data_IF_151048035579
#
_entry.id   IF_151048035579
#
_cell.length_a   1.000
_cell.length_b   1.000
_cell.length_c   1.000
_cell.angle_alpha   90.00
_cell.angle_beta   90.00
_cell.angle_gamma   90.00
#
_symmetry.space_group_name_H-M   'P 1'
#
loop_
_entity.id
_entity.type
_entity.pdbx_description
1 polymer ?
#
# COMPACT_ATOMS: atom_id res chain seq x y z
N UNK A 1 -62.76 -5.98 11.08
CA UNK A 1 -61.50 -6.55 11.56
C UNK A 1 -60.54 -6.86 10.53
N UNK A 2 -59.82 -6.46 9.55
CA UNK A 2 -59.24 -7.22 8.12
C UNK A 2 -57.87 -6.80 8.10
N UNK A 3 -57.13 -5.42 9.24
CA UNK A 3 -55.79 -5.09 8.79
C UNK A 3 -54.71 -4.94 9.64
N UNK A 4 -54.80 -6.04 10.56
CA UNK A 4 -53.92 -6.13 11.65
C UNK A 4 -53.21 -7.94 11.55
N UNK A 5 -53.23 -8.69 10.44
CA UNK A 5 -52.78 -9.97 9.79
C UNK A 5 -51.58 -9.41 9.27
N UNK A 6 -51.13 -8.04 8.08
CA UNK A 6 -50.78 -7.67 7.63
C UNK A 6 -49.27 -7.32 7.96
N UNK A 7 -49.03 -6.83 9.47
CA UNK A 7 -47.80 -6.44 9.77
C UNK A 7 -46.81 -7.73 10.59
N UNK A 8 -47.11 -8.71 10.75
CA UNK A 8 -46.63 -9.62 11.39
C UNK A 8 -46.02 -10.11 10.50
N UNK A 9 -45.92 -10.09 9.53
CA UNK A 9 -45.20 -11.36 8.08
C UNK A 9 -43.91 -10.00 7.86
N UNK A 10 -44.03 -9.16 8.01
CA UNK A 10 -42.65 -8.04 7.86
C UNK A 10 -41.06 -8.44 8.74
N UNK A 11 -41.87 -8.66 9.91
CA UNK A 11 -40.58 -8.77 10.85
C UNK A 11 -39.19 -9.60 11.07
N UNK A 12 -39.57 -10.91 10.21
CA UNK A 12 -38.37 -11.86 10.03
C UNK A 12 -37.61 -11.23 8.91
N UNK A 13 -37.80 -10.40 7.69
CA UNK A 13 -36.86 -9.69 6.83
C UNK A 13 -35.75 -8.97 7.06
N UNK A 14 -36.19 -8.06 8.28
CA UNK A 14 -35.44 -6.96 8.75
C UNK A 14 -34.24 -7.65 9.23
N UNK A 15 -34.20 -8.89 9.60
CA UNK A 15 -33.41 -9.81 10.52
C UNK A 15 -32.27 -10.38 9.54
N UNK A 16 -32.17 -10.49 8.32
CA UNK A 16 -31.52 -10.90 7.18
C UNK A 16 -30.29 -9.96 6.98
N UNK A 17 -30.18 -8.80 7.44
CA UNK A 17 -29.72 -7.27 6.78
C UNK A 17 -28.54 -7.21 8.00
N UNK A 18 -28.26 -8.01 9.38
CA UNK A 18 -27.49 -8.37 10.55
C UNK A 18 -26.42 -9.00 9.99
N UNK A 19 -25.70 -9.14 9.00
CA UNK A 19 -24.70 -9.81 8.33
C UNK A 19 -23.67 -9.59 7.69
N UNK A 20 -23.56 -8.07 7.35
CA UNK A 20 -22.37 -7.61 6.76
C UNK A 20 -21.14 -7.78 7.95
N UNK A 21 -21.24 -8.27 8.21
CA UNK A 21 -19.52 -8.95 9.05
C UNK A 21 -18.80 -7.20 8.77
N UNK A 22 -18.75 -6.17 9.91
CA UNK A 22 -17.75 -4.56 9.44
C UNK A 22 -16.43 -5.23 8.89
N UNK A 23 -16.32 -5.43 7.85
CA UNK A 23 -14.95 -5.70 7.12
C UNK A 23 -14.06 -4.46 7.59
N UNK A 24 -13.20 -4.61 8.46
CA UNK A 24 -12.59 -3.23 8.84
C UNK A 24 -11.82 -3.38 7.98
N UNK A 25 -11.73 -1.97 7.55
CA UNK A 25 -11.11 -1.52 6.24
C UNK A 25 -10.05 -1.28 7.04
N UNK A 26 -8.71 -2.19 6.71
CA UNK A 26 -7.49 -1.99 7.19
C UNK A 26 -7.46 -0.66 6.93
N UNK A 27 -6.50 0.33 7.49
CA UNK A 27 -6.41 1.50 6.91
C UNK A 27 -4.98 1.41 6.34
N UNK A 28 -4.42 1.84 5.09
CA UNK A 28 -3.41 1.54 4.60
C UNK A 28 -1.84 1.98 5.76
N UNK A 29 -2.42 2.47 6.02
CA UNK A 29 -1.31 2.80 7.43
C UNK A 29 -0.85 1.62 8.60
N UNK A 30 -1.99 0.89 8.96
CA UNK A 30 -1.45 -0.32 9.39
C UNK A 30 -0.65 -1.43 8.68
N UNK A 31 -0.22 -1.33 7.26
CA UNK A 31 -0.34 -2.41 6.59
C UNK A 31 1.86 -2.24 7.00
N UNK A 32 2.25 -3.25 7.00
CA UNK A 32 3.98 -3.10 7.41
C UNK A 32 4.58 -3.76 5.96
N UNK A 33 5.69 -3.54 5.13
CA UNK A 33 6.09 -4.08 4.03
C UNK A 33 7.67 -4.42 4.69
N UNK A 34 8.24 -5.13 3.97
CA UNK A 34 9.64 -5.21 4.08
C UNK A 34 9.84 -5.11 2.16
N UNK A 35 11.14 -4.20 2.07
CA UNK A 35 11.39 -4.43 0.40
C UNK A 35 12.57 -4.52 0.35
N UNK A 36 13.42 -4.80 -0.91
CA UNK A 36 14.64 -4.79 -1.20
C UNK A 36 14.98 -3.07 -2.23
N UNK A 37 16.03 -2.55 -1.92
CA UNK A 37 16.68 -1.40 -2.48
C UNK A 37 16.83 -1.82 -3.77
N UNK A 38 16.53 -1.76 -4.83
CA UNK A 38 16.97 -2.10 -6.45
C UNK A 38 17.19 -0.71 -6.73
N UNK A 39 16.96 0.55 -6.69
CA UNK A 39 18.07 2.00 -7.33
C UNK A 39 17.78 3.11 -6.32
N UNK A 40 18.92 4.27 -6.34
CA UNK A 40 18.87 5.18 -5.65
C UNK A 40 19.31 5.93 -6.17
N UNK A 41 18.75 6.97 -6.37
CA UNK A 41 18.94 8.64 -6.93
C UNK A 41 19.43 9.08 -6.02
N UNK A 42 20.79 9.25 -6.39
CA UNK A 42 21.95 10.11 -5.82
C UNK A 42 22.61 11.66 -6.39
N UNK A 43 21.67 11.44 -7.45
CA UNK A 43 22.35 12.69 -8.14
C UNK A 43 21.31 13.94 -8.95
N UNK A 44 20.49 13.23 -9.49
CA UNK A 44 19.91 13.63 -10.16
C UNK A 44 18.22 13.80 -9.88
N UNK A 45 17.88 14.18 -8.87
CA UNK A 45 16.46 14.20 -8.34
C UNK A 45 15.54 14.51 -9.63
N UNK A 46 15.80 13.33 -10.29
CA UNK A 46 14.71 13.19 -11.82
C UNK A 46 14.05 11.85 -11.68
N UNK A 47 15.00 11.26 -10.39
CA UNK A 47 14.45 9.09 -10.56
C UNK A 47 13.75 9.46 -9.42
N UNK A 48 12.97 8.14 -9.14
CA UNK A 48 12.81 7.67 -7.99
C UNK A 48 13.81 6.97 -7.15
N UNK A 49 13.81 6.75 -5.93
CA UNK A 49 14.77 5.69 -5.63
C UNK A 49 13.51 4.75 -5.52
N UNK A 50 13.89 2.96 -5.94
CA UNK A 50 13.38 2.36 -6.02
C UNK A 50 13.40 0.97 -5.12
N UNK A 51 11.89 0.55 -5.02
CA UNK A 51 11.85 -0.05 -3.92
C UNK A 51 10.91 -1.35 -4.51
N UNK A 52 11.74 -3.40 -4.32
CA UNK A 52 11.04 -4.16 -4.87
C UNK A 52 10.26 -4.68 -3.38
N UNK A 53 9.09 -4.74 -3.20
CA UNK A 53 8.25 -5.08 -1.99
C UNK A 53 8.17 -6.70 -1.99
N UNK A 54 9.03 -7.27 -0.94
CA UNK A 54 9.49 -8.66 -0.63
C UNK A 54 8.33 -9.04 0.17
N UNK A 55 7.57 -8.61 1.26
CA UNK A 55 6.65 -9.22 1.96
C UNK A 55 5.40 -7.92 2.64
N UNK A 56 4.70 -8.23 2.69
CA UNK A 56 3.72 -7.53 3.64
C UNK A 56 2.98 -8.23 4.41
N UNK A 57 2.60 -7.48 5.33
CA UNK A 57 1.47 -8.40 6.90
C UNK A 57 0.23 -7.95 6.74
N UNK A 58 -0.55 -8.20 5.57
CA UNK A 58 -1.84 -8.14 5.24
C UNK A 58 -1.75 -8.38 3.72
N UNK A 59 -2.63 -9.17 3.27
CA UNK A 59 -3.23 -9.68 1.07
C UNK A 59 -3.96 -8.47 0.99
N UNK A 60 -4.58 -7.49 1.31
CA UNK A 60 -5.19 -6.17 0.81
C UNK A 60 -3.78 -5.45 0.43
N UNK A 61 -2.69 -5.33 0.53
CA UNK A 61 -1.52 -4.79 0.14
C UNK A 61 -1.34 -4.89 -1.12
N UNK A 62 -0.30 -3.65 -1.54
CA UNK A 62 0.51 -4.25 -2.96
C UNK A 62 1.16 -5.73 -2.75
N UNK A 63 1.03 -6.22 -4.02
CA UNK A 63 1.36 -7.84 -3.90
C UNK A 63 2.97 -7.48 -3.86
N UNK A 64 3.43 -8.68 -3.36
CA UNK A 64 5.05 -8.83 -3.09
C UNK A 64 5.50 -8.91 -4.50
N UNK A 65 6.62 -8.23 -5.02
CA UNK A 65 7.01 -8.00 -6.18
C UNK A 65 7.10 -7.03 -7.63
N UNK A 66 5.74 -6.16 -6.70
CA UNK A 66 5.84 -4.79 -7.04
C UNK A 66 6.78 -3.88 -6.70
N UNK A 67 7.07 -2.94 -7.94
CA UNK A 67 8.13 -2.04 -7.60
C UNK A 67 7.94 -0.61 -7.44
N UNK A 68 8.12 0.14 -6.77
CA UNK A 68 7.83 1.31 -5.87
C UNK A 68 8.64 2.63 -6.17
N UNK A 69 8.57 3.43 -6.52
CA UNK A 69 8.88 4.75 -6.66
C UNK A 69 8.86 5.60 -5.57
N UNK A 70 9.78 6.43 -4.89
CA UNK A 70 9.56 7.18 -3.70
C UNK A 70 10.79 8.06 -3.92
N UNK A 71 10.74 10.01 -3.60
CA UNK A 71 11.33 10.59 -3.12
C UNK A 71 11.99 10.66 -1.68
N UNK A 72 13.38 11.20 -1.70
CA UNK A 72 13.60 11.04 -0.52
C UNK A 72 15.32 12.08 -0.38
N UNK A 73 15.13 13.05 -0.01
CA UNK A 73 16.85 13.57 0.15
C UNK A 73 18.05 13.26 0.33
N UNK A 74 17.43 12.68 1.55
CA UNK A 74 18.86 11.95 2.14
C UNK A 74 18.65 10.43 2.30
N UNK A 75 17.76 10.10 1.71
CA UNK A 75 17.89 8.35 2.08
C UNK A 75 19.16 7.70 1.43
N UNK A 76 19.27 8.32 -0.05
CA UNK A 76 20.39 7.08 -1.18
C UNK A 76 21.80 8.30 -0.14
N UNK A 77 22.38 8.92 0.89
CA UNK A 77 23.59 8.84 1.16
C UNK A 77 23.96 7.55 1.88
N UNK A 78 23.32 7.34 3.01
CA UNK A 78 23.45 6.23 3.64
C UNK A 78 22.68 4.84 3.47
N UNK A 79 22.30 4.54 2.26
CA UNK A 79 21.83 3.27 2.00
C UNK A 79 22.59 2.95 0.72
N UNK A 80 22.26 1.11 0.49
CA UNK A 80 23.06 0.48 -0.74
C UNK A 80 21.87 -0.27 -1.57
N UNK A 81 22.21 -0.26 -2.52
CA UNK A 81 21.51 -1.47 -3.38
C UNK A 81 21.35 -3.19 -2.79
N UNK A 82 20.53 -3.52 -2.89
CA UNK A 82 20.15 -4.81 -2.24
C UNK A 82 19.86 -4.58 -0.32
N UNK A 83 20.20 -3.79 0.01
CA UNK A 83 19.43 -3.69 1.49
C UNK A 83 18.13 -3.98 1.73
N UNK A 84 17.60 -4.35 2.53
CA UNK A 84 16.78 -4.39 3.45
C UNK A 84 16.03 -3.02 3.92
N UNK A 85 14.81 -2.98 3.82
CA UNK A 85 13.79 -1.64 4.49
C UNK A 85 12.68 -2.44 5.09
N UNK A 86 12.21 -1.71 6.51
CA UNK A 86 10.70 -2.06 6.65
C UNK A 86 10.15 -0.58 6.93
N UNK A 87 9.30 -0.32 6.28
CA UNK A 87 8.24 0.93 5.64
C UNK A 87 6.56 0.45 5.32
N UNK A 88 6.08 1.82 5.65
CA UNK A 88 4.65 1.56 5.31
C UNK A 88 4.53 2.75 4.23
N UNK A 89 3.37 2.49 3.50
CA UNK A 89 2.92 3.10 2.00
C UNK A 89 1.92 3.95 2.77
N UNK A 90 2.14 5.14 2.99
CA UNK A 90 1.18 6.17 2.84
C UNK A 90 -0.06 6.14 1.98
N UNK A 91 0.86 6.55 1.19
CA UNK A 91 -0.31 6.80 -0.12
C UNK A 91 0.71 5.97 -1.37
N UNK A 92 0.01 5.91 -2.82
CA UNK A 92 0.84 5.55 -3.53
C UNK A 92 -0.91 5.54 -4.94
N UNK A 93 -0.06 5.84 -5.86
CA UNK A 93 -0.50 5.09 -7.47
C UNK A 93 0.20 5.06 -8.84
N UNK A 94 -0.59 4.23 -9.65
CA UNK A 94 0.25 4.24 -10.73
C UNK A 94 1.03 5.21 -11.21
N UNK A 95 2.30 4.90 -11.74
CA UNK A 95 3.49 5.14 -12.03
C UNK A 95 3.12 5.61 -13.64
N UNK A 96 3.18 6.87 -14.26
CA UNK A 96 2.49 7.20 -15.08
C UNK A 96 3.76 7.65 -16.70
N UNK A 97 4.69 8.55 -15.59
CA UNK A 97 5.76 9.26 -16.70
C UNK A 97 7.23 8.45 -17.24
N UNK A 98 6.77 7.70 -18.24
CA UNK A 98 7.57 7.23 -19.29
C UNK A 98 8.41 8.21 -19.78
N UNK A 99 8.95 9.60 -19.08
CA UNK A 99 9.27 10.48 -20.27
C UNK A 99 11.05 9.77 -20.90
N UNK A 100 11.37 9.15 -20.23
CA UNK A 100 13.19 8.33 -20.73
C UNK A 100 13.41 6.80 -21.08
N UNK A 101 13.23 6.30 -22.24
CA UNK A 101 13.57 5.10 -22.38
C UNK A 101 14.56 4.28 -21.90
N UNK A 102 15.42 5.12 -21.17
CA UNK A 102 16.80 4.57 -20.81
C UNK A 102 16.62 3.91 -18.81
N UNK A 103 15.59 4.70 -18.33
CA UNK A 103 15.45 4.45 -16.62
C UNK A 103 15.10 3.39 -16.24
N UNK A 104 15.15 2.11 -15.09
CA UNK A 104 14.62 1.46 -14.56
C UNK A 104 13.04 2.30 -13.70
N UNK A 105 12.11 1.73 -14.29
CA UNK A 105 10.84 2.83 -14.19
C UNK A 105 9.93 2.09 -12.68
N UNK A 106 9.00 2.38 -11.76
CA UNK A 106 8.35 1.34 -11.01
C UNK A 106 6.85 1.66 -11.41
N UNK A 107 6.56 0.12 -10.54
CA UNK A 107 5.17 0.34 -11.60
C UNK A 107 4.10 1.26 -10.68
N UNK A 108 4.67 1.52 -9.18
CA UNK A 108 3.88 2.85 -8.58
C UNK A 108 4.57 4.09 -7.97
N UNK A 109 4.22 5.16 -8.03
CA UNK A 109 5.03 6.17 -7.28
C UNK A 109 4.10 6.29 -5.35
N UNK A 110 5.21 6.19 -4.54
CA UNK A 110 4.78 6.00 -3.56
C UNK A 110 5.05 7.39 -2.54
N UNK A 111 4.25 7.54 -1.50
CA UNK A 111 4.62 8.53 -0.20
C UNK A 111 4.94 6.83 1.12
N UNK A 112 6.24 7.15 1.59
CA UNK A 112 6.28 6.20 2.40
C UNK A 112 7.03 7.12 4.03
N UNK A 113 6.90 5.72 4.60
CA UNK A 113 7.51 6.24 6.13
C UNK A 113 8.10 4.78 6.39
N UNK A 114 9.73 4.81 6.42
CA UNK A 114 10.50 4.17 7.02
C UNK A 114 10.48 4.31 8.19
N UNK A 115 10.45 2.77 8.69
CA UNK A 115 10.15 2.08 9.88
C UNK A 115 11.99 1.81 10.39
N UNK A 116 12.11 2.48 11.61
CA UNK A 116 13.47 2.45 12.07
C UNK A 116 13.33 0.75 12.48
N UNK A 117 14.61 -0.40 12.13
CA UNK A 117 14.84 -1.16 13.05
C UNK A 117 15.42 -1.04 14.09
N UNK A 118 14.57 -1.50 15.11
CA UNK A 118 15.18 -1.33 16.89
C UNK A 118 16.38 -2.34 16.47
N UNK A 119 18.00 -1.44 17.21
CA UNK A 119 19.14 -2.43 16.52
C UNK A 119 19.51 -3.03 18.23
#
# INVERSE_FOLDING_TARGET
MKQKRLLLLLLPLFLLFVSTGCEKDVHPTEIHYTGKILYLDRKDFRCHNIIEITGASNKKSLPVGSTIGFYSLDFAENKKVGNTLHFRILYYEPFTDIRTWEKMYPEYQAIILILKTEE
#
